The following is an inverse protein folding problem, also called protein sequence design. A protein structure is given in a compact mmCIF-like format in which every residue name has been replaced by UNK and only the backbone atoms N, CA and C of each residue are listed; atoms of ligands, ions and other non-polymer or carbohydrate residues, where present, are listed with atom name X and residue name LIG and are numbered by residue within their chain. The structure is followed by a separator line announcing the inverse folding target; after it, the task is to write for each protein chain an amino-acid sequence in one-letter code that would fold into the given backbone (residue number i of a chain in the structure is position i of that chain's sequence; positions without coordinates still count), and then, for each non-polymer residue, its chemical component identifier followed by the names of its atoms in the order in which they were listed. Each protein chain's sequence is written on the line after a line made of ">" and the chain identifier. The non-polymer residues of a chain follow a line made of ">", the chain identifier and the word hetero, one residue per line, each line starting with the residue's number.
data_IF_378630547305
#
_entry.id   IF_378630547305
#
_cell.length_a   1.000
_cell.length_b   1.000
_cell.length_c   1.000
_cell.angle_alpha   90.00
_cell.angle_beta   90.00
_cell.angle_gamma   90.00
#
_symmetry.space_group_name_H-M   'P 1'
#
loop_
_entity.id
_entity.type
_entity.pdbx_description
1 polymer ?
#
# COMPACT_ATOMS: atom_id res chain seq x y z
N UNK A 1 -52.34 -14.04 3.96
CA UNK A 1 -51.56 -13.22 4.95
C UNK A 1 -50.98 -13.51 6.22
N UNK A 2 -49.90 -14.16 6.27
CA UNK A 2 -49.09 -14.48 7.68
C UNK A 2 -48.12 -13.91 8.38
N UNK A 3 -47.98 -13.68 9.32
CA UNK A 3 -47.27 -12.37 10.31
C UNK A 3 -45.94 -13.57 9.94
N UNK A 4 -45.00 -12.86 9.37
CA UNK A 4 -43.96 -13.28 9.34
C UNK A 4 -42.91 -12.36 10.66
N UNK A 5 -43.37 -12.89 12.09
CA UNK A 5 -42.82 -12.88 13.61
C UNK A 5 -41.55 -13.14 13.77
N UNK A 6 -41.35 -13.89 13.10
CA UNK A 6 -40.10 -14.76 14.10
C UNK A 6 -38.77 -14.35 13.30
N UNK A 7 -38.01 -13.61 14.29
CA UNK A 7 -36.39 -13.77 14.20
C UNK A 7 -36.05 -12.08 14.25
N UNK A 8 -37.09 -11.45 14.44
CA UNK A 8 -35.34 -10.16 14.13
C UNK A 8 -34.85 -9.78 15.73
N UNK A 9 -35.02 -10.50 16.88
CA UNK A 9 -34.17 -10.25 18.15
C UNK A 9 -32.52 -10.88 18.35
N UNK A 10 -32.47 -12.32 17.89
CA UNK A 10 -31.28 -12.96 17.17
C UNK A 10 -30.33 -11.79 16.59
N UNK A 11 -30.71 -11.22 15.21
CA UNK A 11 -30.32 -10.74 14.20
C UNK A 11 -29.62 -9.68 14.87
N UNK A 12 -30.51 -8.98 15.86
CA UNK A 12 -29.96 -7.52 16.36
C UNK A 12 -28.77 -7.90 17.21
N UNK A 13 -28.91 -8.92 17.90
CA UNK A 13 -27.38 -9.77 18.70
C UNK A 13 -26.52 -9.81 17.97
N UNK A 14 -26.49 -10.58 16.77
CA UNK A 14 -25.55 -11.35 15.83
C UNK A 14 -24.93 -10.17 15.08
N UNK A 15 -25.97 -9.34 14.12
CA UNK A 15 -25.37 -7.59 13.69
C UNK A 15 -24.23 -6.85 15.55
N UNK A 16 -25.00 -7.02 16.23
CA UNK A 16 -23.81 -6.06 17.42
C UNK A 16 -22.92 -6.50 17.37
N UNK A 17 -22.93 -8.15 17.66
CA UNK A 17 -21.85 -9.04 18.04
C UNK A 17 -20.66 -8.83 16.87
N UNK A 18 -21.09 -9.13 15.81
CA UNK A 18 -20.04 -8.74 14.37
C UNK A 18 -19.96 -7.53 14.39
N UNK A 19 -20.45 -6.33 14.47
CA UNK A 19 -19.98 -4.94 14.78
C UNK A 19 -19.08 -4.97 15.44
N UNK A 20 -19.23 -5.24 16.57
CA UNK A 20 -18.26 -5.04 17.82
C UNK A 20 -17.28 -5.82 17.82
N UNK A 21 -17.38 -6.97 17.00
CA UNK A 21 -16.16 -7.94 16.74
C UNK A 21 -15.14 -7.37 15.61
N UNK A 22 -15.50 -7.17 14.85
CA UNK A 22 -14.69 -6.60 13.69
C UNK A 22 -14.32 -5.08 14.13
N UNK A 23 -15.07 -4.47 14.35
CA UNK A 23 -14.86 -3.01 13.76
C UNK A 23 -13.62 -2.34 15.34
N UNK A 24 -13.96 -2.95 16.55
CA UNK A 24 -13.28 -2.52 17.64
C UNK A 24 -11.69 -3.54 17.91
N UNK A 25 -11.40 -4.65 17.06
CA UNK A 25 -10.79 -5.13 16.53
C UNK A 25 -9.81 -4.17 15.54
N UNK A 26 -10.47 -3.90 14.60
CA UNK A 26 -10.08 -3.41 13.60
C UNK A 26 -9.54 -1.67 13.89
N UNK A 27 -10.01 -1.39 14.79
CA UNK A 27 -9.80 0.46 15.41
C UNK A 27 -8.54 0.01 16.37
N UNK A 28 -8.62 -0.93 17.20
CA UNK A 28 -7.53 -1.14 18.27
C UNK A 28 -6.22 -1.17 17.49
N UNK A 29 -6.65 -2.09 16.39
CA UNK A 29 -4.87 -2.70 15.36
C UNK A 29 -4.39 -1.48 14.58
N UNK A 30 -5.40 -0.66 14.12
CA UNK A 30 -5.39 0.85 13.58
C UNK A 30 -4.80 1.77 14.20
N UNK A 31 -5.14 1.83 15.10
CA UNK A 31 -4.72 2.91 16.25
C UNK A 31 -2.96 2.36 17.07
N UNK A 32 -2.85 0.72 17.14
CA UNK A 32 -2.02 0.62 17.90
C UNK A 32 -0.48 0.39 16.74
N UNK A 33 -1.11 0.52 15.55
CA UNK A 33 -0.28 0.45 14.43
C UNK A 33 0.68 1.84 14.24
N UNK A 34 -0.36 2.90 14.27
CA UNK A 34 -0.12 4.55 14.32
C UNK A 34 0.86 4.69 15.01
N UNK A 35 0.46 4.42 16.84
CA UNK A 35 0.92 4.45 18.20
C UNK A 35 2.51 4.05 17.47
N UNK A 36 3.06 2.82 17.07
CA UNK A 36 4.00 2.21 17.07
C UNK A 36 5.05 2.89 15.71
N UNK A 37 4.02 3.01 14.97
CA UNK A 37 4.56 4.11 13.68
C UNK A 37 5.09 5.45 14.32
N UNK A 38 4.11 5.94 15.02
CA UNK A 38 4.68 7.53 15.93
C UNK A 38 5.72 7.28 16.59
N UNK A 39 5.69 6.25 17.70
CA UNK A 39 7.27 6.20 18.56
C UNK A 39 8.14 5.36 17.78
N UNK A 40 8.41 4.52 16.57
CA UNK A 40 9.65 4.96 15.74
C UNK A 40 10.13 5.63 14.73
N UNK A 41 9.12 6.98 14.52
CA UNK A 41 9.32 8.33 13.91
C UNK A 41 10.03 8.90 15.06
N UNK A 42 9.74 8.75 16.20
CA UNK A 42 10.29 9.58 17.06
C UNK A 42 11.64 9.32 17.20
N UNK A 43 11.86 8.15 17.01
CA UNK A 43 13.65 7.65 17.61
C UNK A 43 14.51 7.95 16.65
N UNK A 44 15.39 8.82 16.73
CA UNK A 44 16.21 9.27 15.61
C UNK A 44 17.00 8.02 14.71
N UNK A 45 17.02 6.85 15.27
CA UNK A 45 17.91 6.04 14.78
C UNK A 45 16.91 4.83 13.75
N UNK A 46 15.78 5.06 14.27
CA UNK A 46 14.80 4.58 13.51
C UNK A 46 14.05 5.26 11.93
N UNK A 47 14.20 6.24 11.90
CA UNK A 47 13.30 7.49 11.48
C UNK A 47 13.98 7.53 9.53
N UNK A 48 15.40 7.32 9.53
CA UNK A 48 15.81 7.04 8.19
C UNK A 48 15.18 5.85 7.68
N UNK A 49 14.84 4.91 8.45
CA UNK A 49 14.69 4.02 7.67
C UNK A 49 13.11 3.77 7.51
N UNK A 50 12.06 4.68 8.51
CA UNK A 50 10.50 4.49 7.58
C UNK A 50 10.34 5.61 6.50
N UNK A 51 9.42 4.68 5.46
CA UNK A 51 9.14 4.95 4.60
C UNK A 51 7.72 5.98 5.01
N UNK A 52 8.32 7.73 4.49
CA UNK A 52 6.83 8.60 4.91
C UNK A 52 5.89 8.41 4.43
N UNK A 53 5.72 7.74 3.06
CA UNK A 53 4.51 7.40 1.99
C UNK A 53 3.25 6.51 2.82
N UNK A 54 3.86 5.31 3.47
CA UNK A 54 2.71 4.34 4.04
C UNK A 54 2.42 5.20 5.27
N UNK A 55 3.26 5.62 6.37
CA UNK A 55 2.52 6.29 7.25
C UNK A 55 1.53 7.62 6.81
N UNK A 56 1.77 8.49 5.69
CA UNK A 56 0.97 9.01 5.25
C UNK A 56 -0.59 8.53 5.11
N UNK A 57 -0.50 7.58 4.30
CA UNK A 57 -1.73 6.87 3.76
C UNK A 57 -2.46 6.02 4.87
N UNK A 58 -1.58 5.75 6.23
CA UNK A 58 -2.29 4.92 7.17
C UNK A 58 -3.07 6.34 7.99
N UNK A 59 -2.12 7.60 7.89
CA UNK A 59 -3.35 8.54 8.90
C UNK A 59 -4.24 8.76 7.54
N UNK A 60 -4.12 9.56 6.05
CA UNK A 60 -5.33 9.49 5.50
C UNK A 60 -6.73 8.28 5.36
N UNK A 61 -6.18 7.43 5.75
CA UNK A 61 -7.10 6.30 5.58
C UNK A 61 -8.01 6.84 6.66
N UNK A 62 -7.13 6.82 8.21
CA UNK A 62 -8.06 6.62 9.59
C UNK A 62 -8.95 8.18 9.66
N UNK A 63 -8.03 9.36 9.04
CA UNK A 63 -9.02 10.54 8.81
C UNK A 63 -10.22 10.32 8.04
N UNK A 64 -9.89 9.87 6.75
CA UNK A 64 -11.17 9.37 6.01
C UNK A 64 -12.67 8.90 6.18
N UNK A 65 -12.18 7.79 7.16
CA UNK A 65 -12.93 7.04 8.00
C UNK A 65 -13.92 7.66 9.25
N UNK A 66 -12.88 8.49 9.59
CA UNK A 66 -12.91 9.56 11.34
C UNK A 66 -14.77 9.88 10.18
N UNK A 67 -14.21 11.13 9.44
CA UNK A 67 -15.43 12.21 8.04
C UNK A 67 -16.00 11.29 7.76
N UNK A 68 -16.05 10.43 7.42
CA UNK A 68 -17.13 10.10 6.69
C UNK A 68 -18.54 8.94 8.16
N UNK A 69 -17.98 8.82 9.05
CA UNK A 69 -18.69 8.46 9.94
C UNK A 69 -19.83 9.83 10.75
N UNK A 70 -18.92 11.13 10.76
CA UNK A 70 -19.86 11.99 11.56
C UNK A 70 -20.98 12.91 10.18
N UNK A 71 -20.80 12.30 9.38
CA UNK A 71 -22.04 12.63 8.15
C UNK A 71 -23.24 12.08 8.10
N UNK A 72 -23.01 10.68 9.13
CA UNK A 72 -24.42 10.13 9.48
C UNK A 72 -25.83 10.68 9.99
N UNK A 73 -25.93 11.88 10.12
CA UNK A 73 -26.54 12.27 10.56
C UNK A 73 -27.85 13.06 9.91
N UNK A 74 -27.59 12.66 8.92
CA UNK A 74 -28.58 12.92 7.63
C UNK A 74 -29.61 11.77 6.72
N UNK A 75 -29.92 10.52 8.21
CA UNK A 75 -30.83 10.12 7.62
C UNK A 75 -32.59 10.19 8.18
N UNK A 76 -33.12 11.75 8.54
CA UNK A 76 -34.00 12.12 8.70
C UNK A 76 -34.98 11.96 7.24
N UNK A 77 -34.20 12.54 6.10
CA UNK A 77 -35.75 12.52 4.73
C UNK A 77 -35.54 11.39 3.79
N UNK A 78 -36.63 10.58 3.94
CA UNK A 78 -36.51 9.00 3.60
C UNK A 78 -36.62 8.87 1.86
N UNK A 79 -37.43 9.60 1.28
CA UNK A 79 -37.65 9.21 0.14
C UNK A 79 -36.95 9.42 -1.73
N UNK A 80 -35.59 10.56 -1.27
CA UNK A 80 -35.18 10.62 -2.73
C UNK A 80 -33.77 10.80 -1.84
N UNK A 81 -33.55 10.85 -1.14
CA UNK A 81 -32.35 11.38 -0.44
C UNK A 81 -30.95 10.00 -0.51
N UNK A 82 -31.88 9.08 0.29
CA UNK A 82 -31.29 7.79 0.37
C UNK A 82 -30.44 7.24 -0.97
N UNK A 83 -31.69 7.01 -2.34
CA UNK A 83 -30.65 6.85 -3.61
C UNK A 83 -29.72 7.81 -3.96
N UNK A 84 -29.94 8.71 -3.64
CA UNK A 84 -28.69 9.76 -4.37
C UNK A 84 -27.47 9.13 -2.99
N UNK A 85 -27.44 9.15 -2.20
CA UNK A 85 -26.39 9.33 -1.44
C UNK A 85 -25.92 8.08 -1.50
N UNK A 86 -26.51 6.92 -1.64
CA UNK A 86 -25.81 5.34 -1.77
C UNK A 86 -25.19 5.44 -3.39
N UNK A 87 -26.15 6.58 -4.17
CA UNK A 87 -25.17 6.48 -5.63
C UNK A 87 -24.00 7.32 -5.80
N UNK A 88 -23.91 8.17 -5.17
CA UNK A 88 -22.88 9.31 -4.91
C UNK A 88 -21.85 8.28 -3.85
N UNK A 89 -21.91 7.67 -2.94
CA UNK A 89 -21.36 6.74 -2.26
C UNK A 89 -20.44 5.53 -3.23
N UNK A 90 -21.55 4.72 -4.29
CA UNK A 90 -21.32 3.78 -4.96
C UNK A 90 -20.64 4.42 -6.24
N UNK A 91 -20.54 5.75 -6.64
CA UNK A 91 -19.88 6.48 -8.01
C UNK A 91 -18.38 6.99 -7.48
N UNK A 92 -18.29 7.19 -6.14
CA UNK A 92 -17.05 7.54 -5.57
C UNK A 92 -16.26 6.39 -5.20
N UNK A 93 -16.70 5.12 -4.48
CA UNK A 93 -15.95 3.67 -4.35
C UNK A 93 -15.49 3.80 -5.63
N UNK A 94 -16.24 3.54 -7.08
CA UNK A 94 -16.02 3.33 -8.73
C UNK A 94 -14.67 4.02 -9.04
N UNK A 95 -14.83 5.03 -8.73
CA UNK A 95 -13.75 5.85 -9.31
C UNK A 95 -12.81 5.81 -8.62
N UNK A 96 -12.81 5.65 -6.99
CA UNK A 96 -11.57 5.30 -6.64
C UNK A 96 -10.82 3.84 -7.02
N UNK A 97 -11.87 3.23 -6.73
CA UNK A 97 -11.56 1.88 -6.88
C UNK A 97 -10.54 1.73 -8.62
N UNK A 98 -11.61 2.67 -9.73
CA UNK A 98 -10.61 2.52 -10.81
C UNK A 98 -9.18 3.51 -11.13
N UNK A 99 -9.30 4.59 -10.09
CA UNK A 99 -7.80 4.92 -10.26
C UNK A 99 -7.06 4.15 -9.55
N UNK A 100 -7.54 3.41 -8.65
CA UNK A 100 -5.93 2.16 -7.81
C UNK A 100 -6.01 1.22 -8.63
N UNK A 101 -6.92 0.67 -9.49
CA UNK A 101 -6.03 -0.18 -10.92
C UNK A 101 -5.74 0.25 -11.93
N UNK A 102 -6.06 2.01 -12.52
CA UNK A 102 -4.93 2.21 -13.18
C UNK A 102 -3.21 2.86 -12.62
N UNK A 103 -3.23 3.16 -11.53
CA UNK A 103 -2.25 3.21 -10.76
C UNK A 103 -1.30 1.89 -10.63
N UNK A 104 -2.12 1.07 -10.23
CA UNK A 104 -1.44 -0.38 -10.30
C UNK A 104 -1.05 -0.75 -11.25
N UNK A 105 -1.83 -0.90 -12.31
CA UNK A 105 -1.04 -1.10 -14.18
C UNK A 105 -0.05 0.15 -14.05
N UNK A 106 0.21 1.02 -14.25
CA UNK A 106 1.43 1.56 -14.51
C UNK A 106 2.30 1.55 -13.77
N UNK A 107 2.21 0.98 -12.76
CA UNK A 107 3.06 0.71 -11.86
C UNK A 107 3.99 -0.46 -12.44
N UNK A 108 3.17 -1.51 -12.36
CA UNK A 108 3.21 -2.71 -12.92
C UNK A 108 3.86 -2.64 -14.21
N UNK A 109 3.32 -2.27 -14.98
CA UNK A 109 3.87 -1.74 -16.19
C UNK A 109 5.58 -1.04 -16.49
N UNK A 110 5.54 -0.08 -15.62
CA UNK A 110 7.04 0.57 -15.51
C UNK A 110 8.09 -0.36 -14.94
N UNK A 111 7.30 -1.35 -13.77
CA UNK A 111 8.76 -2.41 -12.93
C UNK A 111 8.82 -3.82 -13.94
N UNK A 112 7.92 -4.13 -14.95
CA UNK A 112 8.28 -5.08 -16.38
C UNK A 112 9.16 -4.84 -17.05
N UNK A 113 9.02 -3.43 -17.36
CA UNK A 113 9.40 -2.61 -18.49
C UNK A 113 11.22 -2.71 -18.02
N UNK A 114 11.19 -2.18 -16.93
CA UNK A 114 12.58 -1.96 -16.16
C UNK A 114 13.91 -3.31 -16.19
N UNK A 115 12.58 -4.30 -15.74
CA UNK A 115 13.31 -5.66 -15.64
C UNK A 115 13.64 -6.15 -16.73
N UNK A 116 12.55 -5.58 -17.56
CA UNK A 116 13.40 -6.15 -19.04
C UNK A 116 14.86 -5.75 -19.72
N UNK A 117 14.80 -4.41 -19.70
CA UNK A 117 15.49 -3.90 -19.77
C UNK A 117 17.30 -4.02 -18.99
N UNK A 118 17.23 -4.12 -17.69
CA UNK A 118 18.01 -4.46 -17.01
C UNK A 118 18.57 -5.89 -17.29
N UNK A 119 17.41 -6.79 -17.48
CA UNK A 119 17.81 -8.35 -17.85
C UNK A 119 18.87 -8.22 -19.72
N UNK A 120 17.69 -7.38 -20.67
CA UNK A 120 18.88 -7.23 -21.95
C UNK A 120 20.07 -6.83 -21.61
N UNK A 121 20.34 -5.14 -20.25
CA UNK A 121 21.96 -5.10 -19.68
C UNK A 121 22.51 -6.15 -19.49
N UNK A 122 22.32 -7.09 -18.14
CA UNK A 122 22.66 -8.09 -17.61
C UNK A 122 23.30 -9.35 -18.80
N UNK A 123 23.05 -9.95 -19.98
CA UNK A 123 23.07 -10.58 -20.93
C UNK A 123 24.21 -9.97 -21.80
N UNK A 124 23.75 -8.78 -22.33
CA UNK A 124 25.00 -8.48 -23.08
C UNK A 124 26.47 -7.86 -21.88
N UNK A 125 26.10 -7.45 -21.18
CA UNK A 125 27.48 -7.22 -19.84
C UNK A 125 28.15 -8.94 -19.62
N UNK A 126 27.65 -10.03 -20.77
CA UNK A 126 28.46 -11.28 -20.05
C UNK A 126 29.61 -11.83 -19.50
N UNK A 127 29.11 -13.34 -18.93
CA UNK A 127 30.69 -13.53 -18.05
C UNK A 127 31.75 -13.10 -18.67
N UNK A 128 32.72 -12.34 -18.41
CA UNK A 128 33.61 -11.77 -18.94
C UNK A 128 34.66 -12.59 -19.25
N UNK A 129 35.23 -13.20 -20.91
CA UNK A 129 36.20 -13.65 -20.88
C UNK A 129 37.38 -12.99 -20.49
N UNK A 130 37.32 -12.71 -19.88
CA UNK A 130 39.27 -12.11 -19.01
C UNK A 130 39.76 -13.38 -18.94
N UNK A 131 40.60 -13.98 -20.07
CA UNK A 131 41.74 -14.84 -19.95
C UNK A 131 42.59 -14.01 -19.21
N UNK A 132 42.73 -13.89 -18.05
CA UNK A 132 43.73 -12.97 -16.74
C UNK A 132 44.19 -14.23 -16.04
N UNK A 133 45.03 -14.96 -16.24
CA UNK A 133 45.69 -15.82 -15.44
C UNK A 133 46.13 -15.07 -14.19
N UNK A 134 45.33 -15.15 -12.76
CA UNK A 134 45.94 -15.19 -11.34
C UNK A 134 45.34 -15.84 -10.47
N UNK A 135 45.45 -16.94 -10.30
CA UNK A 135 45.14 -17.75 -8.83
C UNK A 135 45.26 -16.89 -8.00
N UNK A 136 44.65 -16.48 -6.78
CA UNK A 136 44.88 -16.97 -5.57
C UNK A 136 43.89 -16.27 -4.64
N UNK A 137 43.00 -17.27 -3.95
CA UNK A 137 42.14 -17.11 -2.64
C UNK A 137 41.20 -15.78 -2.37
N UNK A 138 40.17 -16.19 -2.68
CA UNK A 138 38.93 -15.51 -2.52
C UNK A 138 37.67 -16.24 -2.30
N UNK A 139 37.05 -17.76 -2.05
CA UNK A 139 36.08 -18.29 -2.23
C UNK A 139 34.93 -17.47 -1.01
N UNK A 140 34.33 -16.78 -1.47
CA UNK A 140 32.98 -16.92 -0.47
C UNK A 140 32.39 -15.45 -0.90
N UNK A 141 32.41 -14.72 -1.68
CA UNK A 141 31.17 -14.02 -1.97
C UNK A 141 30.44 -14.23 -3.07
N UNK A 142 30.18 -15.44 -4.01
CA UNK A 142 29.48 -15.33 -5.30
C UNK A 142 27.31 -15.98 -4.85
N UNK A 143 27.54 -15.64 -3.79
CA UNK A 143 26.19 -16.03 -3.60
C UNK A 143 25.01 -14.75 -3.23
N UNK A 144 25.33 -13.02 -3.72
CA UNK A 144 24.66 -11.85 -3.23
C UNK A 144 23.78 -11.85 -4.32
N UNK A 145 23.87 -12.04 -5.67
CA UNK A 145 23.37 -11.58 -6.70
C UNK A 145 21.80 -11.74 -6.61
N UNK A 146 21.72 -13.20 -6.30
CA UNK A 146 20.25 -14.03 -6.08
C UNK A 146 19.58 -12.95 -5.83
N UNK A 147 19.93 -12.98 -4.03
CA UNK A 147 19.34 -12.38 -3.41
C UNK A 147 18.33 -10.84 -3.63
N UNK A 148 18.79 -10.17 -4.19
CA UNK A 148 18.86 -8.33 -4.58
C UNK A 148 17.47 -9.03 -5.51
N UNK A 149 17.42 -9.79 -6.11
CA UNK A 149 16.37 -10.25 -7.17
C UNK A 149 14.93 -10.40 -6.52
N UNK A 150 14.98 -11.45 -5.10
CA UNK A 150 14.00 -11.87 -4.53
C UNK A 150 13.53 -10.72 -4.04
N UNK A 151 14.36 -9.67 -3.37
CA UNK A 151 14.46 -8.81 -2.36
C UNK A 151 13.19 -7.58 -3.26
N UNK A 152 14.30 -7.46 -4.27
CA UNK A 152 13.03 -6.20 -5.20
C UNK A 152 11.84 -6.85 -5.42
N UNK A 153 11.27 -8.02 -6.16
CA UNK A 153 10.06 -8.78 -6.10
C UNK A 153 9.09 -8.93 -5.47
N UNK A 154 9.78 -8.76 -3.85
CA UNK A 154 8.95 -8.76 -2.69
C UNK A 154 8.34 -6.86 -2.24
N UNK A 155 9.73 -6.49 -2.84
CA UNK A 155 9.17 -4.61 -2.70
C UNK A 155 8.13 -4.60 -3.55
N UNK A 156 8.38 -4.90 -4.85
CA UNK A 156 6.83 -4.79 -6.15
C UNK A 156 5.89 -5.49 -5.95
N UNK A 157 6.07 -6.81 -5.24
CA UNK A 157 4.71 -7.15 -4.90
C UNK A 157 3.90 -6.35 -3.84
N UNK A 158 4.40 -5.96 -3.13
CA UNK A 158 3.80 -5.41 -1.38
C UNK A 158 3.63 -3.71 -2.30
N UNK A 159 4.09 -3.12 -2.61
CA UNK A 159 3.63 -1.92 -3.84
C UNK A 159 2.24 -2.17 -4.71
N UNK A 160 2.32 -3.52 -5.12
CA UNK A 160 1.14 -3.60 -5.76
C UNK A 160 0.08 -4.17 -5.03
N UNK A 161 0.32 -5.05 -3.87
CA UNK A 161 -0.35 -5.31 -2.85
C UNK A 161 -1.37 -4.41 -2.16
N UNK A 162 -1.14 -3.03 -1.92
CA UNK A 162 -2.27 -2.24 -1.24
C UNK A 162 -3.49 -1.97 -2.56
N UNK A 163 -3.15 -1.40 -3.77
CA UNK A 163 -4.15 -0.89 -4.75
C UNK A 163 -4.56 -2.30 -4.74
N UNK A 164 -4.28 -3.58 -5.13
CA UNK A 164 -4.94 -5.14 -5.36
C UNK A 164 -6.22 -5.09 -4.44
N UNK A 165 -5.62 -5.07 -2.98
CA UNK A 165 -6.90 -5.32 -1.99
C UNK A 165 -7.43 -4.40 -1.70
N UNK A 166 -7.46 -3.06 -1.55
CA UNK A 166 -8.00 -1.89 -1.88
C UNK A 166 -9.15 -2.24 -3.10
N UNK A 167 -8.85 -2.36 -4.64
CA UNK A 167 -9.60 -2.64 -5.60
C UNK A 167 -10.49 -3.99 -5.14
N UNK A 168 -10.30 -4.90 -4.83
CA UNK A 168 -10.98 -6.31 -4.39
C UNK A 168 -12.31 -5.86 -3.25
N UNK A 169 -11.87 -4.79 -2.10
CA UNK A 169 -12.70 -4.74 -0.99
C UNK A 169 -13.76 -3.61 -1.87
N UNK A 170 -13.17 -2.56 -2.61
CA UNK A 170 -14.11 -1.77 -3.31
C UNK A 170 -15.10 -2.22 -4.25
N UNK A 171 -14.77 -2.97 -5.10
CA UNK A 171 -15.42 -4.13 -6.06
C UNK A 171 -16.53 -5.03 -5.67
N UNK A 172 -16.23 -5.72 -4.41
CA UNK A 172 -17.23 -6.38 -3.41
C UNK A 172 -18.46 -5.44 -2.66
N UNK A 173 -17.72 -4.45 -2.38
CA UNK A 173 -18.87 -3.83 -1.88
C UNK A 173 -19.71 -2.55 -2.59
N UNK A 174 -19.30 -2.52 -3.73
CA UNK A 174 -20.09 -2.19 -4.90
C UNK A 174 -21.13 -3.27 -5.43
N UNK A 175 -20.65 -4.31 -5.39
CA UNK A 175 -21.30 -4.92 -5.63
C UNK A 175 -22.74 -5.46 -5.03
N UNK A 176 -22.19 -5.37 -3.88
CA UNK A 176 -23.36 -5.56 -2.60
C UNK A 176 -24.26 -4.22 -2.44
N UNK A 177 -23.67 -3.15 -2.42
CA UNK A 177 -24.64 -1.83 -2.77
C UNK A 177 -25.52 -1.85 -4.35
N UNK A 178 -24.58 -2.72 -5.49
CA UNK A 178 -25.62 -2.58 -6.61
C UNK A 178 -26.86 -3.38 -6.03
N UNK A 179 -26.51 -4.73 -5.17
CA UNK A 179 -27.66 -5.72 -5.28
C UNK A 179 -28.76 -5.09 -4.25
N UNK A 180 -28.53 -4.17 -3.17
CA UNK A 180 -29.25 -4.07 -2.19
C UNK A 180 -30.32 -3.01 -3.38
N UNK A 181 -30.08 -1.69 -4.82
CA UNK A 181 -30.54 -0.84 -5.29
C UNK A 181 -31.37 -1.90 -6.04
N UNK A 182 -31.33 -3.24 -6.69
CA UNK A 182 -31.95 -3.95 -7.32
C UNK A 182 -32.56 -4.73 -6.74
N UNK A 183 -32.73 -4.82 -5.79
CA UNK A 183 -33.99 -5.42 -4.77
C UNK A 183 -34.42 -4.30 -3.61
N UNK A 184 -35.20 -3.03 -3.85
CA UNK A 184 -35.67 -2.44 -2.75
C UNK A 184 -36.54 -3.20 -1.43
N UNK A 185 -37.45 -4.20 -1.87
CA UNK A 185 -38.08 -5.18 -0.57
C UNK A 185 -37.44 -5.28 0.45
N UNK A 186 -37.38 -5.25 1.90
CA UNK A 186 -36.91 -5.29 2.66
C UNK A 186 -37.26 -7.10 3.04
N UNK A 187 -36.39 -7.72 2.47
CA UNK A 187 -35.57 -9.50 2.70
C UNK A 187 -34.95 -9.71 3.58
N UNK A 188 -35.08 -10.79 4.42
CA UNK A 188 -34.04 -11.21 4.96
C UNK A 188 -32.61 -11.27 4.28
N UNK A 189 -32.73 -11.55 2.74
CA UNK A 189 -31.82 -11.35 2.04
C UNK A 189 -30.54 -10.58 2.12
N UNK A 190 -31.36 -9.37 1.85
CA UNK A 190 -31.22 -7.95 1.53
C UNK A 190 -30.73 -7.35 3.05
N UNK A 191 -30.97 -8.27 4.25
CA UNK A 191 -30.60 -7.38 5.41
C UNK A 191 -28.88 -8.58 5.76
N UNK A 192 -28.82 -9.26 5.29
CA UNK A 192 -27.52 -10.44 5.15
C UNK A 192 -26.75 -9.66 4.41
N UNK A 193 -27.26 -9.10 3.10
CA UNK A 193 -26.40 -8.58 2.26
C UNK A 193 -25.51 -7.13 2.79
N UNK A 194 -26.31 -6.37 3.34
CA UNK A 194 -26.10 -5.30 4.12
C UNK A 194 -25.45 -5.67 5.05
N UNK A 195 -25.31 -6.84 5.88
CA UNK A 195 -24.26 -6.97 6.83
C UNK A 195 -23.22 -7.47 6.66
N UNK A 196 -23.18 -7.87 5.40
CA UNK A 196 -21.86 -8.19 4.51
C UNK A 196 -21.20 -7.27 3.66
N UNK A 197 -22.03 -6.37 3.77
CA UNK A 197 -21.29 -5.21 3.26
C UNK A 197 -20.55 -4.47 4.41
N UNK A 198 -20.85 -4.21 5.47
CA UNK A 198 -20.89 -3.63 6.70
C UNK A 198 -19.20 -4.33 7.13
N UNK A 199 -19.43 -6.00 7.05
CA UNK A 199 -18.18 -6.35 7.45
C UNK A 199 -17.39 -5.77 6.31
N UNK A 200 -17.27 -6.50 5.03
CA UNK A 200 -16.31 -6.05 3.98
C UNK A 200 -15.51 -4.74 4.34
N UNK A 201 -16.29 -3.79 4.99
CA UNK A 201 -16.36 -2.38 5.04
C UNK A 201 -15.39 -2.01 6.05
N UNK A 202 -15.61 -3.19 7.32
CA UNK A 202 -14.77 -2.83 8.61
C UNK A 202 -13.45 -3.74 8.42
N UNK A 203 -13.71 -4.63 7.62
CA UNK A 203 -12.52 -5.53 7.15
C UNK A 203 -11.17 -4.58 6.91
N UNK A 204 -10.93 -3.81 5.88
CA UNK A 204 -10.49 -2.94 5.09
C UNK A 204 -9.16 -2.10 5.79
N UNK A 205 -9.69 -1.24 7.05
CA UNK A 205 -8.82 -0.88 7.99
C UNK A 205 -7.83 -2.56 8.59
N UNK A 206 -8.41 -3.43 8.97
CA UNK A 206 -7.53 -4.44 9.78
C UNK A 206 -6.95 -5.10 8.69
N UNK A 207 -7.38 -4.91 7.14
CA UNK A 207 -6.24 -5.68 6.32
C UNK A 207 -5.09 -4.68 5.63
N UNK A 208 -4.91 -3.25 5.62
CA UNK A 208 -4.35 -2.46 5.52
C UNK A 208 -3.20 -2.12 6.55
N UNK A 209 -3.62 -2.40 8.32
CA UNK A 209 -3.21 -2.90 8.98
C UNK A 209 -2.35 -4.05 9.14
N UNK A 210 -2.58 -4.98 8.48
CA UNK A 210 -1.90 -6.20 8.70
C UNK A 210 -0.90 -6.29 7.31
N UNK A 211 -1.33 -5.38 6.09
CA UNK A 211 -0.35 -5.36 5.13
C UNK A 211 0.80 -4.26 5.41
N UNK A 212 0.65 -3.32 6.51
CA UNK A 212 1.66 -2.48 7.15
C UNK A 212 2.31 -2.83 7.95
N UNK A 213 1.73 -4.27 9.24
CA UNK A 213 2.98 -4.77 10.44
C UNK A 213 3.22 -5.81 9.32
N UNK A 214 3.31 -6.54 8.08
CA UNK A 214 4.20 -7.31 7.26
C UNK A 214 4.99 -6.56 6.30
N UNK A 215 5.53 -4.62 6.85
CA UNK A 215 6.58 -4.52 5.90
C UNK A 215 7.58 -5.04 6.57
N UNK A 216 8.60 -5.15 5.46
CA UNK A 216 9.84 -5.18 5.74
C UNK A 216 10.65 -4.09 6.48
N UNK A 217 10.32 -3.29 5.69
CA UNK A 217 10.82 -1.56 6.41
C UNK A 217 10.16 -1.51 7.95
N UNK A 218 9.60 -1.91 7.84
CA UNK A 218 8.77 -1.78 9.85
C UNK A 218 9.08 -2.72 10.44
N UNK A 219 9.14 -4.09 9.94
CA UNK A 219 9.83 -5.03 10.59
C UNK A 219 11.55 -4.54 10.71
N UNK A 220 12.52 -3.86 9.82
CA UNK A 220 13.95 -3.74 10.18
C UNK A 220 13.67 -2.14 10.72
N UNK A 221 12.93 -1.65 11.33
CA UNK A 221 12.45 -0.19 11.77
C UNK A 221 12.76 -0.69 13.74
N UNK A 222 11.44 -2.34 13.55
CA UNK A 222 11.60 -2.80 15.24
C UNK A 222 12.43 -3.75 15.35
N UNK A 223 13.39 -3.92 14.30
CA UNK A 223 14.41 -4.89 14.71
C UNK A 223 15.86 -3.58 15.29
N UNK A 224 15.69 -2.41 14.74
CA UNK A 224 16.91 -1.87 14.43
C UNK A 224 16.78 -1.32 16.51
N UNK A 225 15.24 -1.27 16.42
CA UNK A 225 14.81 -0.81 17.56
C UNK A 225 14.92 -1.35 19.00
N UNK A 226 14.70 -3.05 18.82
CA UNK A 226 15.64 -3.93 19.45
C UNK A 226 16.62 -3.94 19.39
N UNK A 227 17.52 -4.34 18.84
CA UNK A 227 18.92 -4.24 19.16
C UNK A 227 20.20 -2.91 18.84
N UNK A 228 19.59 -2.20 19.78
CA UNK A 228 20.44 -0.62 19.79
C UNK A 228 21.83 -1.25 19.46
N UNK A 229 22.45 -0.40 18.36
CA UNK A 229 23.83 -0.94 17.94
C UNK A 229 24.50 -0.61 19.39
N UNK A 230 25.53 -2.06 19.89
CA UNK A 230 26.13 -1.63 20.86
C UNK A 230 27.43 -0.19 20.30
N UNK A 231 27.01 0.95 21.54
CA UNK A 231 28.01 1.92 21.38
C UNK A 231 29.21 2.17 21.11
N UNK A 232 30.13 1.05 21.15
CA UNK A 232 31.32 0.41 21.07
C UNK A 232 31.79 0.20 19.68
N UNK A 233 30.92 -0.17 18.67
CA UNK A 233 30.89 -0.51 16.94
C UNK A 233 30.35 0.28 16.11
N UNK A 234 30.15 1.83 16.35
CA UNK A 234 29.67 2.35 15.05
C UNK A 234 31.49 2.88 14.38
N UNK A 235 31.52 2.32 13.43
CA UNK A 235 33.00 2.35 12.78
C UNK A 235 32.68 3.32 11.95
N UNK A 236 34.07 4.19 11.84
CA UNK A 236 34.12 5.15 10.97
C UNK A 236 33.42 5.26 9.93
N UNK A 237 33.36 4.26 9.53
CA UNK A 237 32.46 4.51 7.98
C UNK A 237 31.03 4.39 7.85
N UNK A 238 30.25 4.56 8.87
CA UNK A 238 29.31 4.83 9.34
C UNK A 238 28.49 6.21 9.26
N UNK A 239 30.00 6.81 10.05
CA UNK A 239 29.94 8.61 10.23
C UNK A 239 30.58 9.25 8.87
N UNK A 240 31.13 8.67 8.27
CA UNK A 240 31.89 8.80 6.80
C UNK A 240 30.18 8.42 5.48
N UNK A 241 29.52 7.52 5.61
CA UNK A 241 28.58 7.21 4.77
C UNK A 241 27.46 8.40 4.88
N UNK A 242 27.25 8.65 6.33
CA UNK A 242 26.38 9.52 6.68
C UNK A 242 26.58 11.20 6.67
N UNK A 243 27.64 11.61 6.14
CA UNK A 243 28.94 12.49 5.68
C UNK A 243 28.87 12.62 4.02
N UNK A 244 28.43 11.56 3.40
CA UNK A 244 28.76 11.08 1.78
C UNK A 244 27.39 11.65 1.52
N UNK A 245 26.15 11.19 1.62
CA UNK A 245 24.79 10.75 1.72
C UNK A 245 23.63 12.30 1.75
N UNK A 246 24.77 13.47 2.66
CA UNK A 246 23.86 14.55 2.39
C UNK A 246 24.45 15.39 1.11
N UNK A 247 25.45 14.64 0.32
CA UNK A 247 25.82 15.26 -0.86
C UNK A 247 25.02 14.76 -1.92
N UNK A 248 23.94 15.50 -2.12
CA UNK A 248 23.42 15.78 -3.77
C UNK A 248 24.77 15.14 -4.86
N UNK A 249 24.87 14.18 -5.49
CA UNK A 249 26.37 13.56 -6.13
C UNK A 249 25.75 12.54 -7.17
N UNK A 250 24.31 11.43 -7.17
CA UNK A 250 23.78 11.11 -7.94
C UNK A 250 22.84 11.41 -9.23
N UNK A 251 22.97 12.66 -9.06
CA UNK A 251 22.04 13.99 -9.98
C UNK A 251 22.94 14.44 -11.11
N UNK A 252 24.79 14.48 -11.19
CA UNK A 252 25.44 15.45 -12.02
C UNK A 252 25.96 14.61 -12.63
N UNK A 253 26.20 13.33 -12.69
CA UNK A 253 27.54 12.27 -13.56
C UNK A 253 27.13 11.58 -14.48
N UNK A 254 25.83 11.60 -15.15
CA UNK A 254 25.14 11.10 -16.00
C UNK A 254 24.27 11.91 -17.07
N UNK A 255 25.06 13.52 -16.72
CA UNK A 255 24.77 14.43 -18.33
C UNK A 255 26.00 15.11 -18.41
N UNK A 256 26.95 14.39 -18.19
CA UNK A 256 28.04 14.56 -19.35
C UNK A 256 27.81 13.50 -20.40
N UNK A 257 26.66 13.79 -21.75
CA UNK A 257 26.84 13.10 -22.83
C UNK A 257 28.02 14.02 -23.55
N UNK A 258 28.97 13.16 -24.71
CA UNK A 258 29.18 14.24 -25.80
C UNK A 258 28.27 14.93 -26.87
N UNK A 259 28.41 16.26 -26.69
CA UNK A 259 28.08 17.03 -27.15
C UNK A 259 27.45 16.36 -28.66
N UNK A 260 25.82 16.30 -28.36
CA UNK A 260 24.98 15.88 -29.47
C UNK A 260 24.14 16.85 -30.12
N UNK A 261 24.50 17.15 -31.13
CA UNK A 261 23.46 17.54 -32.33
C UNK A 261 22.09 18.40 -31.64
N UNK A 262 22.19 19.75 -32.46
CA UNK A 262 21.07 20.35 -31.55
C UNK A 262 20.05 20.24 -32.03
N UNK A 263 19.30 19.25 -32.92
CA UNK A 263 18.02 19.09 -33.68
C UNK A 263 16.98 18.35 -32.92
N UNK A 264 18.04 17.27 -32.12
CA UNK A 264 17.28 16.54 -31.03
C UNK A 264 16.23 16.86 -29.60
N UNK A 265 16.90 18.32 -29.75
CA UNK A 265 16.10 18.83 -28.08
C UNK A 265 14.74 19.29 -28.66
N UNK A 266 14.14 19.40 -30.23
CA UNK A 266 12.66 19.26 -29.51
C UNK A 266 11.82 18.50 -29.42
N UNK A 267 12.11 17.47 -29.49
CA UNK A 267 11.44 15.91 -29.35
C UNK A 267 11.47 15.46 -28.30
N UNK A 268 12.29 16.26 -27.33
CA UNK A 268 12.31 15.55 -25.81
C UNK A 268 11.33 16.56 -24.73
N UNK A 269 10.91 17.68 -25.25
CA UNK A 269 10.08 18.62 -24.66
C UNK A 269 8.90 18.00 -24.82
N UNK A 270 8.42 17.71 -25.14
CA UNK A 270 6.91 17.34 -25.33
C UNK A 270 6.30 15.99 -24.80
N UNK A 271 7.18 15.40 -23.74
CA UNK A 271 6.58 14.13 -23.49
C UNK A 271 6.32 14.08 -22.30
N UNK A 272 6.40 15.23 -21.14
CA UNK A 272 6.48 15.33 -19.91
C UNK A 272 5.13 16.33 -19.50
N UNK A 273 4.10 15.68 -20.38
CA UNK A 273 2.90 16.49 -19.67
C UNK A 273 2.07 15.93 -20.15
N UNK A 274 1.91 14.89 -19.60
CA UNK A 274 0.72 13.78 -19.30
C UNK A 274 0.77 12.87 -18.25
#
# INVERSE_FOLDING_TARGET
>A
MGEIRLSTHDDSVLSRALILGLIIPGFVLTVALLAMYGYAAWNLTSRPHLNRVSFRLLVYALVAQFYTNDMTCWYRNQDHMLEWVVGTQTAVLLLTSTGEVLSFLTILKYVVVYELETQHLRRIAGPGTGSGTFATTAASRTSSVGSTILLLRNIILRIGLYPLVSCLLNISSCLLDLHVIQSPEPTELNWRVNLADLAIYSARPLIYGLLAATDPSFIRAIQALRHPPSEGSVSLEERVSRFAGTGTGYLSTVLEMPEADPTLTIIASIRIGI
#
